data_IF_399548790439
#
_entry.id   IF_399548790439
#
_cell.length_a   1.000
_cell.length_b   1.000
_cell.length_c   1.000
_cell.angle_alpha   90.00
_cell.angle_beta   90.00
_cell.angle_gamma   90.00
#
_symmetry.space_group_name_H-M   'P 1'
#
loop_
_entity.id
_entity.type
_entity.pdbx_description
1 polymer ?
#
# COMPACT_ATOMS: atom_id res chain seq x y z
N UNK A 1 -11.14 23.11 15.92
CA UNK A 1 -10.62 22.42 16.08
C UNK A 1 -10.29 21.90 15.59
N UNK A 2 -10.12 21.50 15.08
CA UNK A 2 -9.97 21.20 14.78
C UNK A 2 -9.87 20.51 14.01
N UNK A 3 -9.86 20.02 13.65
CA UNK A 3 -9.37 19.66 13.10
C UNK A 3 -9.22 19.05 12.67
N UNK A 4 -8.59 19.08 12.52
CA UNK A 4 -8.20 18.10 12.53
C UNK A 4 -8.56 16.78 11.92
N UNK A 5 -9.07 16.90 11.88
CA UNK A 5 -9.37 15.50 11.60
C UNK A 5 -9.49 15.39 9.71
N UNK A 6 -8.84 16.35 9.58
CA UNK A 6 -8.30 16.20 8.53
C UNK A 6 -7.23 15.38 7.77
N UNK A 7 -6.43 15.15 8.93
CA UNK A 7 -5.18 14.07 8.67
C UNK A 7 -5.81 12.77 7.87
N UNK A 8 -4.85 12.33 6.57
CA UNK A 8 -5.10 11.61 5.94
C UNK A 8 -5.07 10.23 7.19
N UNK A 9 -6.15 9.88 6.93
CA UNK A 9 -6.40 8.46 7.95
C UNK A 9 -5.33 7.53 7.65
N UNK A 10 -4.09 6.80 8.77
CA UNK A 10 -3.13 6.42 8.56
C UNK A 10 -3.74 4.80 7.72
N UNK A 11 -3.07 4.22 7.25
CA UNK A 11 -3.98 2.94 6.52
C UNK A 11 -2.21 1.81 6.32
N UNK A 12 -2.07 0.74 7.45
CA UNK A 12 -1.51 -0.16 7.02
C UNK A 12 -1.48 -1.35 6.46
N UNK A 13 -0.86 -1.86 5.11
CA UNK A 13 -0.98 -2.57 4.52
C UNK A 13 0.10 -4.25 5.03
N UNK A 14 -0.85 -5.08 5.68
CA UNK A 14 -0.19 -6.11 6.13
C UNK A 14 -0.26 -7.60 5.09
N UNK A 15 0.88 -8.35 5.77
CA UNK A 15 0.65 -9.92 5.05
C UNK A 15 0.65 -9.63 3.62
N UNK A 16 1.99 -8.76 3.45
CA UNK A 16 1.73 -8.19 2.16
C UNK A 16 3.18 -9.05 1.41
N UNK A 17 3.25 -8.83 -0.14
CA UNK A 17 4.54 -9.08 -0.34
C UNK A 17 4.70 -7.98 -1.25
N UNK A 18 5.50 -6.87 -0.68
CA UNK A 18 5.88 -5.19 -0.85
C UNK A 18 6.82 -5.45 -1.43
N UNK A 19 6.88 -5.19 -3.08
CA UNK A 19 7.91 -5.24 -4.16
C UNK A 19 8.46 -3.82 -3.76
N UNK A 20 9.40 -3.40 -3.09
CA UNK A 20 9.78 -2.10 -2.93
C UNK A 20 10.37 -1.28 -4.08
N UNK A 21 11.28 -2.66 -5.36
CA UNK A 21 11.93 -1.61 -6.31
C UNK A 21 13.65 -1.47 -5.82
N UNK A 22 13.90 -1.46 -4.58
CA UNK A 22 15.12 -0.93 -3.75
C UNK A 22 16.08 -2.07 -3.67
N UNK A 23 17.16 -2.17 -4.25
CA UNK A 23 18.38 -3.96 -3.86
C UNK A 23 18.50 -3.49 -2.60
N UNK A 24 18.54 -3.07 -2.36
CA UNK A 24 18.92 -3.29 -0.13
C UNK A 24 17.78 -3.73 0.29
N UNK A 25 16.82 -3.80 -0.07
CA UNK A 25 15.30 -4.20 0.87
C UNK A 25 14.21 -4.70 -0.58
N UNK A 26 14.52 -5.65 -1.28
CA UNK A 26 13.14 -5.59 -2.31
C UNK A 26 12.12 -6.50 -2.03
N UNK A 27 12.20 -6.90 -0.64
CA UNK A 27 11.03 -7.73 -0.30
C UNK A 27 10.57 -6.55 1.00
N UNK A 28 9.45 -6.98 1.28
CA UNK A 28 8.70 -6.13 2.71
C UNK A 28 7.48 -6.91 2.83
N UNK A 29 7.13 -6.84 4.26
CA UNK A 29 5.78 -7.51 4.47
C UNK A 29 4.50 -6.48 4.61
N UNK A 30 4.95 -5.32 4.92
CA UNK A 30 3.66 -4.47 5.41
C UNK A 30 4.83 -3.11 5.03
N UNK A 31 3.32 -2.38 4.80
CA UNK A 31 4.14 -0.50 4.21
C UNK A 31 2.84 0.28 5.04
N UNK A 32 3.49 1.03 5.98
CA UNK A 32 2.71 2.09 6.70
C UNK A 32 2.35 3.21 5.64
N UNK A 33 1.35 3.89 6.16
CA UNK A 33 1.06 4.99 4.99
C UNK A 33 0.26 5.74 6.18
N UNK A 34 1.18 7.44 6.13
CA UNK A 34 0.79 8.60 6.74
C UNK A 34 0.67 9.67 5.99
N UNK A 35 -0.49 10.58 6.34
CA UNK A 35 0.13 11.59 5.29
C UNK A 35 0.50 11.77 4.03
N UNK A 36 -0.12 10.68 3.09
CA UNK A 36 -0.19 10.54 1.84
C UNK A 36 1.27 10.06 1.64
N UNK A 37 2.20 9.87 2.58
CA UNK A 37 3.56 9.29 2.37
C UNK A 37 3.67 7.68 3.27
N UNK A 38 4.99 6.93 2.36
CA UNK A 38 5.19 5.73 3.09
C UNK A 38 6.02 6.57 4.43
N UNK A 39 5.12 5.46 5.56
CA UNK A 39 6.24 6.33 6.44
C UNK A 39 7.17 5.15 6.83
N UNK A 40 6.36 4.05 6.32
CA UNK A 40 7.41 2.99 6.76
C UNK A 40 7.25 1.61 6.51
N UNK A 41 8.50 0.76 6.20
CA UNK A 41 8.28 -0.81 5.60
C UNK A 41 9.06 -1.87 6.60
N UNK A 42 8.44 -2.60 6.29
CA UNK A 42 8.62 -3.87 7.18
C UNK A 42 7.91 -5.34 7.78
N UNK A 43 8.36 -5.77 8.59
CA UNK A 43 7.83 -6.67 9.60
C UNK A 43 5.88 -6.29 9.34
N UNK A 44 4.84 -7.56 9.26
CA UNK A 44 3.30 -7.53 10.00
C UNK A 44 3.51 -6.65 10.96
N UNK A 45 4.04 -7.60 12.57
CA UNK A 45 3.63 -7.75 13.34
C UNK A 45 4.20 -5.87 13.88
N UNK A 46 5.61 -5.84 13.23
CA UNK A 46 5.74 -4.50 13.70
C UNK A 46 5.22 -3.23 13.10
N UNK A 47 4.67 -3.16 12.03
CA UNK A 47 3.65 -2.25 11.36
C UNK A 47 2.41 -1.97 12.04
N UNK A 48 1.88 -3.35 12.11
CA UNK A 48 0.63 -3.29 12.82
C UNK A 48 0.66 -1.98 14.08
N UNK A 49 1.53 -2.99 15.22
CA UNK A 49 1.78 -1.95 16.22
C UNK A 49 1.78 -0.52 16.08
N UNK A 50 2.66 -0.25 15.09
CA UNK A 50 3.41 1.80 14.91
C UNK A 50 1.85 2.12 14.21
N UNK A 51 1.21 1.84 13.83
CA UNK A 51 -0.17 1.90 12.90
C UNK A 51 -1.05 2.65 14.06
N UNK A 52 -1.31 2.25 15.18
CA UNK A 52 -2.23 2.42 15.79
C UNK A 52 -3.67 2.22 15.65
N UNK A 53 -4.69 2.40 16.56
CA UNK A 53 -6.00 1.59 17.23
C UNK A 53 -6.73 2.00 15.91
N UNK A 54 -6.07 3.62 15.07
CA UNK A 54 -7.22 4.24 14.05
C UNK A 54 -6.56 3.79 12.85
N UNK A 55 -5.68 3.23 13.01
CA UNK A 55 -5.59 2.91 11.02
C UNK A 55 -6.38 2.05 10.62
N UNK A 56 -6.46 2.07 9.10
CA UNK A 56 -7.28 0.85 8.72
C UNK A 56 -6.06 0.02 8.17
N UNK A 57 -6.31 -1.06 8.93
CA UNK A 57 -5.53 -2.07 8.29
C UNK A 57 -6.17 -3.21 7.51
N UNK A 58 -5.31 -3.29 6.58
CA UNK A 58 -5.53 -3.62 4.41
C UNK A 58 -4.94 -4.95 5.31
N UNK A 59 -5.91 -6.52 5.41
CA UNK A 59 -5.20 -7.95 4.98
C UNK A 59 -4.88 -8.01 3.56
N UNK A 60 -3.70 -8.14 3.00
CA UNK A 60 -3.24 -8.55 1.74
C UNK A 60 -3.29 -9.44 1.32
N UNK A 61 -3.15 -10.53 2.50
CA UNK A 61 -3.44 -12.39 1.89
C UNK A 61 -2.05 -12.79 1.52
N UNK A 62 -0.97 -12.06 1.58
CA UNK A 62 0.43 -12.33 1.00
C UNK A 62 0.41 -12.08 -0.70
N UNK A 63 -0.60 -11.15 -0.91
CA UNK A 63 -0.89 -10.53 -2.05
C UNK A 63 0.17 -9.57 -2.50
N UNK A 64 0.36 -9.00 -4.07
CA UNK A 64 1.98 -7.97 -4.10
C UNK A 64 1.41 -6.67 -3.94
N UNK A 65 2.58 -5.77 -3.60
CA UNK A 65 1.77 -4.56 -3.91
C UNK A 65 3.21 -3.91 -4.01
N UNK A 66 2.93 -3.18 -5.36
CA UNK A 66 3.55 -2.41 -6.20
C UNK A 66 3.30 -1.39 -6.32
N UNK A 67 4.78 -0.10 -6.91
CA UNK A 67 4.08 0.89 -6.90
C UNK A 67 2.93 0.97 -8.27
N UNK A 68 3.05 1.98 -8.02
CA UNK A 68 1.29 2.48 -9.49
C UNK A 68 2.28 3.03 -10.25
N UNK A 69 3.67 3.62 -10.06
CA UNK A 69 4.14 4.08 -11.36
C UNK A 69 5.73 3.28 -12.04
N UNK A 70 5.13 2.75 -13.07
CA UNK A 70 6.02 1.92 -13.34
C UNK A 70 7.76 2.17 -13.25
N UNK A 71 8.26 1.55 -13.01
CA UNK A 71 9.93 1.78 -12.58
C UNK A 71 9.92 2.33 -11.38
N UNK A 72 8.64 2.63 -10.60
CA UNK A 72 8.63 3.50 -9.21
C UNK A 72 9.34 2.52 -8.17
N UNK A 73 9.54 3.09 -6.95
CA UNK A 73 9.98 2.29 -5.70
C UNK A 73 8.57 2.72 -5.00
N UNK A 74 8.93 2.24 -3.78
CA UNK A 74 8.29 1.89 -2.49
C UNK A 74 9.64 2.50 -1.22
N UNK A 75 9.26 3.50 -0.88
CA UNK A 75 10.30 3.60 0.16
C UNK A 75 9.81 5.00 0.86
N UNK A 76 10.46 4.44 2.40
CA UNK A 76 10.10 5.54 3.76
C UNK A 76 10.11 7.04 2.78
N UNK A 77 9.05 7.79 3.05
CA UNK A 77 8.86 9.08 2.74
C UNK A 77 8.66 9.49 1.28
N UNK A 78 8.91 8.65 0.49
CA UNK A 78 7.80 8.65 -0.88
C UNK A 78 6.53 8.86 -0.56
N UNK A 79 5.79 9.50 -1.71
CA UNK A 79 4.36 9.28 -1.81
C UNK A 79 3.95 8.06 -2.37
N UNK A 80 2.89 7.72 -1.25
CA UNK A 80 2.43 6.65 -1.26
C UNK A 80 1.84 6.19 -2.51
N UNK A 81 1.98 5.95 -3.46
CA UNK A 81 1.70 5.47 -4.76
C UNK A 81 1.21 4.24 -5.21
N UNK A 82 0.41 3.65 -4.52
CA UNK A 82 0.87 1.80 -4.40
C UNK A 82 -0.69 0.84 -5.16
N UNK A 83 -0.14 -0.12 -5.44
CA UNK A 83 -1.16 -0.81 -6.33
C UNK A 83 -1.43 -2.21 -5.43
N UNK A 84 -1.93 -2.43 -4.78
CA UNK A 84 -2.14 -4.36 -4.32
C UNK A 84 -3.31 -4.94 -5.56
N UNK A 85 -2.55 -5.69 -5.65
CA UNK A 85 -2.48 -6.59 -7.00
C UNK A 85 -3.39 -7.71 -6.77
N UNK A 86 -4.28 -8.71 -7.38
CA UNK A 86 -4.79 -9.71 -6.98
C UNK A 86 -3.75 -10.82 -7.56
N UNK A 87 -3.78 -11.75 -6.73
CA UNK A 87 -3.05 -12.94 -7.09
C UNK A 87 -2.14 -12.75 -7.76
N UNK A 88 -1.40 -13.58 -8.96
CA UNK A 88 -0.49 -14.10 -9.63
C UNK A 88 -0.33 -13.03 -10.16
N UNK A 89 -0.33 -11.84 -10.75
CA UNK A 89 0.52 -10.69 -11.78
C UNK A 89 1.45 -10.50 -11.44
N UNK A 90 2.35 -10.98 -10.53
CA UNK A 90 3.79 -10.52 -9.80
C UNK A 90 4.24 -10.77 -11.19
N UNK A 91 4.39 -11.43 -11.89
CA UNK A 91 5.50 -11.37 -13.34
C UNK A 91 5.02 -10.62 -14.18
N UNK A 92 3.99 -9.72 -14.32
CA UNK A 92 3.54 -8.86 -15.70
C UNK A 92 3.68 -7.58 -15.35
N UNK A 93 4.61 -6.66 -16.14
CA UNK A 93 4.93 -5.61 -15.93
C UNK A 93 3.53 -4.46 -15.67
N UNK A 94 3.88 -3.67 -14.71
CA UNK A 94 2.57 -2.46 -14.63
C UNK A 94 1.61 -2.12 -15.72
N UNK A 95 2.55 -1.54 -16.61
CA UNK A 95 1.52 -1.36 -17.57
C UNK A 95 0.95 -2.03 -18.27
N UNK A 96 1.23 -3.47 -18.30
CA UNK A 96 -0.03 -4.28 -18.63
C UNK A 96 -0.69 -5.17 -17.59
N UNK A 97 -0.88 -4.33 -16.24
CA UNK A 97 -2.07 -4.58 -15.33
C UNK A 97 -3.05 -4.60 -15.68
N UNK A 98 -4.05 -5.47 -16.04
CA UNK A 98 -5.47 -5.12 -16.11
C UNK A 98 -6.33 -4.23 -14.79
N UNK A 99 -6.90 -3.60 -15.03
CA UNK A 99 -7.52 -3.22 -13.44
C UNK A 99 -8.39 -3.83 -13.21
N UNK A 100 -9.16 -5.09 -13.33
CA UNK A 100 -9.48 -6.07 -12.67
C UNK A 100 -8.51 -6.81 -11.63
N UNK A 101 -7.68 -6.57 -11.85
CA UNK A 101 -6.44 -7.17 -11.12
C UNK A 101 -5.92 -6.44 -9.89
N UNK A 102 -6.57 -5.17 -9.93
CA UNK A 102 -6.59 -4.14 -8.70
C UNK A 102 -7.44 -4.72 -7.53
N UNK A 103 -7.06 -4.77 -6.67
CA UNK A 103 -7.59 -4.80 -5.69
C UNK A 103 -7.59 -3.28 -4.69
N UNK A 104 -6.60 -2.51 -4.38
CA UNK A 104 -6.67 -1.53 -3.99
C UNK A 104 -5.44 -0.88 -4.61
N UNK A 105 -5.91 0.33 -4.65
CA UNK A 105 -4.74 1.87 -5.66
C UNK A 105 -4.97 2.71 -4.44
N UNK A 106 -3.93 3.45 -4.25
CA UNK A 106 -3.46 4.70 -3.53
C UNK A 106 -2.89 5.58 -4.32
N UNK A 107 -2.96 7.18 -4.40
CA UNK A 107 -2.31 7.72 -4.69
C UNK A 107 -2.36 9.10 -4.29
N UNK A 108 -1.27 8.90 -4.13
CA UNK A 108 -0.15 10.02 -2.72
C UNK A 108 -1.19 9.63 -1.53
N UNK A 109 -1.00 8.43 -0.63
CA UNK A 109 -1.95 7.98 0.00
C UNK A 109 -2.93 8.08 0.33
N UNK A 110 -3.78 8.49 -0.96
CA UNK A 110 -5.07 8.53 -0.86
C UNK A 110 -5.99 7.27 -1.58
N UNK A 111 -6.98 6.43 -0.96
CA UNK A 111 -7.31 5.43 -1.64
C UNK A 111 -8.80 6.00 -2.73
N UNK A 112 -7.70 5.59 -4.21
CA UNK A 112 -8.70 5.94 -5.25
C UNK A 112 -9.34 4.90 -5.94
N UNK A 113 -9.40 3.84 -5.20
CA UNK A 113 -9.72 2.40 -6.10
C UNK A 113 -9.78 1.68 -4.79
N UNK A 114 -10.44 1.11 -4.71
CA UNK A 114 -11.04 -0.46 -3.40
C UNK A 114 -12.29 -0.96 -3.59
N UNK A 115 -11.60 -2.12 -4.13
CA UNK A 115 -12.43 -3.45 -4.70
C UNK A 115 -13.53 -3.95 -3.46
N UNK A 116 -13.11 -3.74 -2.30
CA UNK A 116 -13.94 -4.22 -1.57
C UNK A 116 -14.54 -3.48 -0.72
N UNK A 117 -14.64 -2.48 -1.10
CA UNK A 117 -15.64 -1.00 -0.67
C UNK A 117 -16.15 -0.56 -0.99
N UNK A 118 -16.55 -0.95 -2.53
CA UNK A 118 -17.49 -0.73 -3.85
C UNK A 118 -18.91 -0.73 -3.30
N UNK A 119 -18.95 0.60 -3.76
CA UNK A 119 -20.32 0.29 -3.12
C UNK A 119 -21.49 -0.24 -3.73
N UNK A 120 -21.23 -1.17 -4.72
CA UNK A 120 -22.51 -1.68 -5.41
C UNK A 120 -23.38 -0.94 -5.73
#
# INVERSE_FOLDING_TARGET
MLETSEAPASLVIVNARVWTNDPRRPWAEAVLVRDGLVLALGPTAELRKRAGAEARIVDAGRRMVVSSKPGGRINQGDPADLVLVDDLVSLVPLPELDEQSIMLELSSGRVVRDRDSSPT
#
